data_IF_183134926715
#
_entry.id   IF_183134926715
#
_cell.length_a   1.000
_cell.length_b   1.000
_cell.length_c   1.000
_cell.angle_alpha   90.00
_cell.angle_beta   90.00
_cell.angle_gamma   90.00
#
_symmetry.space_group_name_H-M   'P 1'
#
loop_
_entity.id
_entity.type
_entity.pdbx_description
1 polymer ?
#
# COMPACT_ATOMS: atom_id res chain seq x y z
N UNK A 1 9.44 13.15 -1.27
CA UNK A 1 7.65 12.61 -1.12
C UNK A 1 7.54 11.80 -2.60
N UNK A 2 7.41 11.03 -2.10
CA UNK A 2 6.82 9.25 -3.63
C UNK A 2 5.25 9.67 -3.69
N UNK A 3 5.39 9.14 -5.05
CA UNK A 3 3.48 8.93 -5.38
C UNK A 3 3.63 7.47 -5.16
N UNK A 4 2.21 7.38 -4.51
CA UNK A 4 1.84 5.82 -4.68
C UNK A 4 0.50 5.61 -5.09
N UNK A 5 0.37 4.66 -6.28
CA UNK A 5 -1.33 4.86 -6.86
C UNK A 5 -1.73 2.96 -6.06
N UNK A 6 -2.72 3.43 -5.87
CA UNK A 6 -3.57 2.07 -5.02
C UNK A 6 -4.48 1.94 -6.17
N UNK A 7 -4.76 0.54 -6.19
CA UNK A 7 -5.75 0.49 -7.45
C UNK A 7 -6.32 -0.65 -6.79
N UNK A 8 -8.13 -0.66 -6.70
CA UNK A 8 -8.49 -1.25 -6.01
C UNK A 8 -8.97 -2.66 -6.93
N UNK A 9 -10.08 -3.86 -6.38
CA UNK A 9 -10.06 -4.80 -7.09
C UNK A 9 -11.41 -4.51 -8.15
N UNK A 10 -12.16 -3.16 -8.27
CA UNK A 10 -12.87 -2.51 -9.20
C UNK A 10 -12.03 -2.25 -10.43
N UNK A 11 -11.01 -1.64 -9.94
CA UNK A 11 -9.69 -0.56 -11.29
C UNK A 11 -10.16 0.44 -10.63
N UNK A 12 -10.91 1.40 -9.39
CA UNK A 12 -10.37 2.83 -9.40
C UNK A 12 -8.84 2.95 -8.61
N UNK A 13 -8.27 3.72 -8.96
CA UNK A 13 -6.90 4.72 -9.02
C UNK A 13 -6.92 5.44 -8.09
N UNK A 14 -6.34 5.15 -6.68
CA UNK A 14 -6.03 6.56 -5.72
C UNK A 14 -4.70 6.92 -5.98
N UNK A 15 -3.87 7.73 -6.16
CA UNK A 15 -2.61 7.91 -6.07
C UNK A 15 -2.34 9.44 -4.92
N UNK A 16 -1.69 9.29 -3.84
CA UNK A 16 -1.01 9.91 -2.96
C UNK A 16 0.15 10.35 -2.93
N UNK A 17 0.54 11.08 -2.10
CA UNK A 17 1.92 11.52 -1.62
C UNK A 17 2.51 10.97 -0.51
N UNK A 18 3.48 10.28 -0.45
CA UNK A 18 4.33 9.30 0.98
C UNK A 18 5.26 9.93 1.53
N UNK A 19 5.73 10.69 2.78
CA UNK A 19 7.07 10.87 2.87
C UNK A 19 7.85 9.78 2.89
N UNK A 20 9.04 9.82 2.33
CA UNK A 20 9.89 8.98 2.42
C UNK A 20 10.08 7.74 3.57
N UNK A 21 10.25 7.08 3.89
CA UNK A 21 10.47 6.23 4.87
C UNK A 21 9.35 5.82 5.68
N UNK A 22 7.73 6.15 5.40
CA UNK A 22 6.73 5.34 5.77
C UNK A 22 6.53 3.92 4.50
N UNK A 23 5.84 3.44 5.45
CA UNK A 23 5.44 2.27 4.86
C UNK A 23 4.32 2.31 3.71
N UNK A 24 4.19 1.67 2.48
CA UNK A 24 3.09 1.47 1.81
C UNK A 24 1.91 1.23 2.85
N UNK A 25 1.98 0.25 3.50
CA UNK A 25 0.73 -0.22 4.57
C UNK A 25 0.04 1.53 5.74
N UNK A 26 1.16 2.30 6.18
CA UNK A 26 1.00 3.50 6.59
C UNK A 26 0.33 4.61 5.71
N UNK A 27 0.72 4.71 4.28
CA UNK A 27 0.39 5.33 3.39
C UNK A 27 -1.14 4.86 3.41
N UNK A 28 -1.24 3.84 3.10
CA UNK A 28 -3.13 3.49 2.78
C UNK A 28 -3.50 3.87 3.90
N UNK A 29 -3.66 3.44 5.39
CA UNK A 29 -4.21 4.03 6.63
C UNK A 29 -4.43 5.47 6.62
N UNK A 30 -2.91 5.90 7.00
CA UNK A 30 -3.42 7.50 6.93
C UNK A 30 -4.57 8.47 5.66
N UNK A 31 -4.39 8.00 4.47
CA UNK A 31 -5.31 8.64 3.91
C UNK A 31 -6.39 7.44 3.55
N UNK A 32 -6.88 6.69 4.26
CA UNK A 32 -8.24 6.01 3.82
C UNK A 32 -8.27 5.34 3.04
N UNK A 33 -7.30 4.88 2.51
CA UNK A 33 -7.44 4.15 1.02
C UNK A 33 -8.13 2.46 1.55
N UNK A 34 -9.45 2.32 0.82
CA UNK A 34 -9.93 1.42 0.73
C UNK A 34 -9.20 -0.08 0.53
N UNK A 35 -10.27 -1.32 1.14
CA UNK A 35 -9.60 -2.31 1.38
C UNK A 35 -8.42 -2.89 2.14
N UNK A 36 -7.74 -2.37 2.79
CA UNK A 36 -6.53 -2.49 3.32
C UNK A 36 -7.12 -1.91 4.63
N UNK A 37 -7.04 -2.73 5.73
CA UNK A 37 -7.14 -2.72 7.15
C UNK A 37 -6.16 -2.42 8.25
N UNK A 38 -4.97 -3.12 8.18
CA UNK A 38 -3.94 -3.12 8.77
C UNK A 38 -3.85 -4.08 10.63
N UNK A 39 -4.92 -4.81 10.72
CA UNK A 39 -5.22 -5.05 11.97
C UNK A 39 -4.11 -5.26 13.26
N UNK A 40 -3.07 -5.64 12.66
CA UNK A 40 -1.82 -5.79 13.09
C UNK A 40 -1.18 -4.85 13.74
N UNK A 41 -1.23 -3.63 13.00
CA UNK A 41 -0.60 -2.25 13.13
C UNK A 41 0.88 -2.39 12.34
N UNK A 42 0.65 -3.53 11.46
CA UNK A 42 2.61 -3.40 10.88
C UNK A 42 3.09 -4.35 11.21
N UNK A 43 2.74 -5.38 12.70
CA UNK A 43 3.84 -5.95 13.29
C UNK A 43 4.00 -7.40 12.58
N UNK A 44 4.16 -7.92 10.98
CA UNK A 44 3.61 -8.63 10.90
C UNK A 44 3.07 -9.86 11.11
N UNK A 45 1.98 -10.10 11.77
CA UNK A 45 1.60 -10.76 12.19
C UNK A 45 -0.46 -11.03 12.12
N UNK A 46 -0.57 -10.36 11.11
CA UNK A 46 -1.65 -10.64 10.16
C UNK A 46 -1.40 -10.35 8.95
N UNK A 47 -2.47 -10.76 7.78
CA UNK A 47 -2.47 -10.84 6.25
C UNK A 47 -3.41 -9.57 6.04
N UNK A 48 -4.02 -8.52 6.92
CA UNK A 48 -4.64 -8.05 6.24
C UNK A 48 -4.81 -6.39 5.80
N UNK A 49 -3.62 -6.36 5.30
CA UNK A 49 -2.55 -5.19 4.64
C UNK A 49 -2.22 -5.91 3.27
N UNK A 50 -2.54 -7.10 3.00
CA UNK A 50 -1.82 -7.85 1.37
C UNK A 50 -2.23 -7.08 0.40
N UNK A 51 -1.58 -6.96 -0.58
CA UNK A 51 -1.33 -6.05 -1.90
C UNK A 51 -0.79 -7.10 -2.97
N UNK A 52 -1.26 -6.69 -4.10
CA UNK A 52 -0.42 -6.81 -5.32
C UNK A 52 0.39 -5.83 -5.95
N UNK A 53 1.80 -6.34 -5.96
CA UNK A 53 2.53 -5.36 -6.52
C UNK A 53 2.61 -5.07 -8.05
N UNK A 54 2.58 -4.03 -8.78
CA UNK A 54 2.45 -4.02 -10.25
C UNK A 54 3.97 -4.83 -10.93
N UNK A 55 3.60 -5.57 -11.97
CA UNK A 55 4.56 -6.24 -12.48
C UNK A 55 6.02 -5.09 -12.69
N UNK A 56 5.51 -3.79 -13.09
CA UNK A 56 6.98 -2.89 -13.67
C UNK A 56 7.53 -2.59 -12.45
N UNK A 57 6.77 -3.22 -11.02
CA UNK A 57 7.42 -2.08 -9.89
C UNK A 57 8.03 -3.75 -9.14
N UNK A 58 8.36 -4.80 -9.07
CA UNK A 58 8.15 -6.10 -8.86
C UNK A 58 9.79 -6.29 -7.92
N UNK A 59 10.47 -6.09 -9.23
CA UNK A 59 12.13 -6.10 -8.99
C UNK A 59 12.76 -5.34 -8.15
N UNK A 60 12.37 -3.62 -7.74
CA UNK A 60 12.33 -2.73 -7.25
C UNK A 60 12.02 -3.02 -5.58
N UNK A 61 11.01 -3.67 -5.54
CA UNK A 61 10.58 -3.62 -4.33
C UNK A 61 10.51 -4.75 -3.32
N UNK A 62 10.79 -5.74 -4.18
CA UNK A 62 11.92 -7.13 -3.43
C UNK A 62 11.19 -8.35 -4.33
N UNK A 63 11.91 -9.21 -4.21
CA UNK A 63 11.10 -10.79 -4.49
C UNK A 63 10.98 -11.40 -3.11
#
# INVERSE_FOLDING_TARGET
>A
MAKISFVDHTGETRTIDVENGATVMEAAIRNAIPGIEAECGGACACATCHVYVDEAWREKVGS
#
